data_IF_182069424974
#
_entry.id   IF_182069424974
#
_cell.length_a   1.000
_cell.length_b   1.000
_cell.length_c   1.000
_cell.angle_alpha   90.00
_cell.angle_beta   90.00
_cell.angle_gamma   90.00
#
_symmetry.space_group_name_H-M   'P 1'
#
loop_
_entity.id
_entity.type
_entity.pdbx_description
1 polymer ?
#
# COMPACT_ATOMS: atom_id res chain seq x y z
N UNK A 1 -4.52 -36.47 -8.75
CA UNK A 1 -5.10 -35.72 -9.24
C UNK A 1 -6.31 -35.05 -9.07
N UNK A 2 -6.41 -33.60 -8.41
CA UNK A 2 -7.45 -32.94 -7.94
C UNK A 2 -7.61 -32.14 -9.12
N UNK A 3 -9.39 -32.32 -9.64
CA UNK A 3 -10.05 -31.39 -10.86
C UNK A 3 -10.41 -30.11 -10.42
N UNK A 4 -9.37 -28.79 -10.25
CA UNK A 4 -9.94 -27.92 -10.29
C UNK A 4 -10.99 -27.19 -11.04
N UNK A 5 -12.34 -27.26 -10.39
CA UNK A 5 -13.46 -26.83 -11.35
C UNK A 5 -13.33 -25.48 -11.37
N UNK A 6 -13.14 -24.92 -12.59
CA UNK A 6 -12.82 -23.25 -13.02
C UNK A 6 -14.63 -23.07 -13.29
N UNK A 7 -15.29 -21.94 -12.63
CA UNK A 7 -15.89 -21.74 -12.75
C UNK A 7 -16.43 -20.66 -14.22
N UNK A 8 -16.83 -20.86 -14.98
CA UNK A 8 -17.26 -20.34 -16.26
C UNK A 8 -18.39 -19.76 -16.47
N UNK A 9 -18.72 -18.40 -15.96
CA UNK A 9 -19.60 -17.53 -16.83
C UNK A 9 -19.38 -16.43 -16.93
N UNK A 10 -19.26 -15.88 -18.31
CA UNK A 10 -18.93 -14.71 -18.86
C UNK A 10 -20.32 -13.73 -19.24
N UNK A 11 -21.01 -14.19 -18.44
CA UNK A 11 -22.11 -13.18 -18.71
C UNK A 11 -22.48 -12.13 -17.86
N UNK A 12 -22.58 -10.97 -18.01
CA UNK A 12 -22.77 -9.72 -17.33
C UNK A 12 -21.26 -8.73 -17.13
N UNK A 13 -21.49 -7.81 -18.47
CA UNK A 13 -20.42 -6.53 -17.91
C UNK A 13 -21.17 -5.20 -18.88
N UNK A 14 -22.42 -5.47 -18.67
CA UNK A 14 -23.37 -4.56 -19.00
C UNK A 14 -24.95 -3.69 -17.93
N UNK A 15 -24.16 -2.80 -17.23
CA UNK A 15 -25.47 -2.08 -16.01
C UNK A 15 -25.55 -2.73 -14.49
N UNK A 16 -25.17 -1.57 -13.93
CA UNK A 16 -25.17 -1.81 -12.79
C UNK A 16 -26.13 -2.85 -12.07
N UNK A 17 -25.97 -4.19 -12.14
CA UNK A 17 -26.70 -5.09 -11.25
C UNK A 17 -25.81 -5.44 -10.26
N UNK A 18 -26.43 -6.06 -9.18
CA UNK A 18 -25.63 -6.76 -8.11
C UNK A 18 -25.23 -7.85 -9.06
N UNK A 19 -23.61 -8.30 -8.66
CA UNK A 19 -23.34 -9.75 -8.98
C UNK A 19 -22.63 -10.48 -7.46
N UNK A 20 -23.39 -11.56 -7.61
CA UNK A 20 -23.31 -12.68 -6.44
C UNK A 20 -22.26 -13.15 -6.77
N UNK A 21 -21.38 -13.02 -6.14
CA UNK A 21 -19.98 -14.24 -5.89
C UNK A 21 -20.71 -15.21 -4.73
N UNK A 22 -20.91 -16.74 -5.42
CA UNK A 22 -21.23 -17.89 -4.61
C UNK A 22 -19.85 -18.29 -4.01
N UNK A 23 -19.36 -18.33 -2.74
CA UNK A 23 -17.79 -19.48 -2.36
C UNK A 23 -18.77 -20.12 -1.78
N UNK A 24 -18.52 -21.67 -1.85
CA UNK A 24 -18.47 -22.94 -1.34
C UNK A 24 -17.67 -23.58 -0.56
N UNK A 25 -17.61 -23.70 0.62
CA UNK A 25 -16.47 -24.76 1.20
C UNK A 25 -17.27 -25.81 1.83
N UNK A 26 -16.74 -26.80 1.40
CA UNK A 26 -16.70 -28.34 2.01
C UNK A 26 -16.34 -28.73 3.11
N UNK A 27 -16.30 -29.30 4.27
CA UNK A 27 -15.87 -29.71 5.57
C UNK A 27 -15.80 -29.08 6.48
N UNK A 28 -16.17 -27.88 6.47
CA UNK A 28 -16.52 -26.72 7.35
C UNK A 28 -16.94 -27.40 8.38
N UNK A 29 -16.70 -28.07 9.72
CA UNK A 29 -17.16 -28.51 10.73
C UNK A 29 -17.44 -26.86 11.70
N UNK A 30 -16.73 -26.44 11.93
CA UNK A 30 -17.35 -24.91 12.58
C UNK A 30 -17.29 -23.39 11.96
N UNK A 31 -18.40 -23.41 12.05
CA UNK A 31 -19.11 -22.33 11.49
C UNK A 31 -18.52 -20.78 11.05
N UNK A 32 -17.91 -20.04 12.46
CA UNK A 32 -17.50 -19.11 12.98
C UNK A 32 -15.88 -19.03 11.76
N UNK A 33 -15.75 -20.25 11.86
CA UNK A 33 -14.21 -20.05 11.30
C UNK A 33 -14.51 -20.64 9.22
N UNK A 34 -15.32 -21.27 9.48
CA UNK A 34 -15.86 -20.80 7.81
C UNK A 34 -16.17 -19.72 7.23
N UNK A 35 -16.82 -18.49 7.94
CA UNK A 35 -17.57 -17.19 7.40
C UNK A 35 -15.53 -16.54 7.71
N UNK A 36 -15.21 -16.71 8.56
CA UNK A 36 -14.01 -16.11 8.62
C UNK A 36 -12.89 -16.00 7.25
N UNK A 37 -12.90 -17.87 6.66
CA UNK A 37 -12.16 -18.20 5.71
C UNK A 37 -12.93 -17.81 4.74
N UNK A 38 -14.09 -17.74 4.46
CA UNK A 38 -14.85 -17.41 3.39
C UNK A 38 -14.56 -15.83 3.42
N UNK A 39 -14.97 -15.00 4.32
CA UNK A 39 -14.14 -13.66 3.99
C UNK A 39 -13.08 -13.17 3.53
N UNK A 40 -11.86 -14.00 3.75
CA UNK A 40 -10.70 -13.61 3.68
C UNK A 40 -10.48 -14.10 1.96
N UNK A 41 -11.20 -15.26 1.32
CA UNK A 41 -10.78 -15.52 0.33
C UNK A 41 -10.98 -14.24 -0.59
N UNK A 42 -12.97 -13.89 -0.09
CA UNK A 42 -13.79 -13.16 -1.07
C UNK A 42 -12.69 -11.65 -1.01
N UNK A 43 -12.37 -10.90 -0.29
CA UNK A 43 -11.51 -9.96 -0.14
C UNK A 43 -10.13 -10.29 -0.82
N UNK A 44 -9.42 -11.36 -0.88
CA UNK A 44 -8.26 -11.46 -2.04
C UNK A 44 -8.88 -11.43 -3.49
N UNK A 45 -9.52 -12.17 -3.72
CA UNK A 45 -10.45 -11.98 -5.23
C UNK A 45 -10.35 -10.62 -5.45
N UNK A 46 -11.41 -10.30 -4.74
CA UNK A 46 -12.04 -8.40 -4.90
C UNK A 46 -10.98 -7.95 -5.22
N UNK A 47 -9.70 -8.20 -3.92
CA UNK A 47 -8.41 -7.07 -4.54
C UNK A 47 -7.66 -7.44 -5.57
N UNK A 48 -7.45 -8.33 -6.31
CA UNK A 48 -7.17 -9.00 -7.50
C UNK A 48 -8.20 -8.18 -8.26
N UNK A 49 -9.31 -8.14 -8.71
CA UNK A 49 -10.20 -7.28 -9.15
C UNK A 49 -9.91 -5.90 -9.33
N UNK A 50 -9.77 -5.74 -8.60
CA UNK A 50 -9.30 -4.06 -8.07
C UNK A 50 -7.71 -3.38 -8.89
N UNK A 51 -7.03 -4.51 -8.34
CA UNK A 51 -5.41 -3.81 -8.89
C UNK A 51 -5.99 -4.07 -10.48
N UNK A 52 -6.89 -5.28 -11.23
CA UNK A 52 -6.47 -5.46 -12.36
C UNK A 52 -7.68 -4.68 -13.41
N UNK A 53 -8.55 -4.07 -12.59
CA UNK A 53 -9.74 -3.11 -13.33
C UNK A 53 -9.13 -1.67 -13.11
N UNK A 54 -8.99 -1.81 -12.24
CA UNK A 54 -8.95 0.20 -11.04
C UNK A 54 -10.42 0.25 -10.68
N UNK A 55 -11.25 -1.01 -10.25
CA UNK A 55 -12.28 -0.80 -10.22
C UNK A 55 -12.80 -1.10 -8.66
N UNK A 56 -13.40 -0.42 -7.72
CA UNK A 56 -13.17 -0.43 -6.51
C UNK A 56 -14.47 -1.08 -6.29
N UNK A 57 -14.28 -2.33 -5.68
CA UNK A 57 -15.68 -3.77 -4.91
C UNK A 57 -14.76 -3.56 -3.32
N UNK A 58 -16.02 -3.02 -2.97
CA UNK A 58 -16.10 -4.08 -1.12
C UNK A 58 -17.11 -4.67 -1.03
N UNK A 59 -16.59 -5.97 -0.60
CA UNK A 59 -17.56 -6.63 0.52
C UNK A 59 -18.71 -5.72 1.60
N UNK A 60 -19.81 -6.01 1.07
CA UNK A 60 -20.73 -5.60 2.14
C UNK A 60 -21.53 -5.79 2.15
N UNK A 61 -22.24 -6.87 3.55
CA UNK A 61 -23.67 -7.13 4.05
C UNK A 61 -25.09 -6.38 3.90
N UNK A 62 -24.33 -5.21 3.12
CA UNK A 62 -26.01 -4.31 2.57
C UNK A 62 -25.39 -3.34 1.71
N UNK A 63 -26.36 -3.41 0.62
CA UNK A 63 -25.58 -2.67 -0.64
C UNK A 63 -25.98 -1.45 -0.70
N UNK A 64 -24.52 -0.57 -0.95
CA UNK A 64 -24.29 0.24 -0.86
C UNK A 64 -25.17 1.10 -2.20
N UNK A 65 -25.77 2.13 -2.02
CA UNK A 65 -26.30 2.91 -2.69
C UNK A 65 -25.31 3.63 -4.13
N UNK A 66 -25.28 3.29 -4.37
CA UNK A 66 -24.22 3.39 -6.32
C UNK A 66 -22.72 3.15 -5.89
N UNK A 67 -22.29 2.80 -6.89
CA UNK A 67 -20.61 2.47 -6.88
C UNK A 67 -20.22 2.96 -8.68
N UNK A 68 -19.60 3.80 -8.75
CA UNK A 68 -19.50 4.64 -10.37
C UNK A 68 -17.89 4.18 -10.72
N UNK A 69 -17.67 3.85 -11.63
CA UNK A 69 -16.25 3.58 -12.19
C UNK A 69 -15.30 5.07 -12.57
N UNK A 70 -14.27 5.47 -12.11
CA UNK A 70 -13.32 5.84 -12.22
C UNK A 70 -11.71 5.66 -12.89
N UNK A 71 -11.76 6.12 -14.41
CA UNK A 71 -10.64 6.23 -14.66
C UNK A 71 -9.48 6.11 -14.31
N UNK A 72 -8.34 5.68 -14.25
CA UNK A 72 -6.99 5.98 -13.31
C UNK A 72 -5.74 5.45 -14.34
N UNK A 73 -5.11 6.20 -14.19
CA UNK A 73 -3.38 6.14 -14.69
C UNK A 73 -2.84 4.77 -14.09
N UNK A 74 -2.66 3.69 -15.49
CA UNK A 74 -2.38 1.94 -15.44
C UNK A 74 -1.11 2.00 -15.54
N UNK A 75 0.26 1.23 -14.91
CA UNK A 75 1.46 0.89 -15.51
C UNK A 75 1.56 0.09 -16.82
N UNK A 76 2.17 -0.52 -17.24
CA UNK A 76 2.12 -1.30 -17.83
C UNK A 76 1.75 -2.83 -17.61
N UNK A 77 2.19 -2.86 -16.78
CA UNK A 77 2.34 -4.53 -15.51
C UNK A 77 0.86 -5.46 -15.80
N UNK A 78 -0.09 -4.10 -16.35
CA UNK A 78 -1.48 -4.83 -16.05
C UNK A 78 -2.12 -5.05 -17.72
N UNK A 79 -2.53 -6.23 -18.02
CA UNK A 79 -2.72 -6.11 -19.45
C UNK A 79 -4.27 -5.66 -19.34
N UNK A 80 -4.83 -4.54 -20.14
CA UNK A 80 -6.27 -4.05 -20.31
C UNK A 80 -6.31 -5.09 -21.70
N UNK A 81 -7.49 -6.04 -21.01
CA UNK A 81 -7.97 -7.27 -22.09
C UNK A 81 -8.82 -8.35 -22.69
N UNK A 82 -8.13 -8.79 -21.30
CA UNK A 82 -8.32 -10.13 -21.70
C UNK A 82 -9.23 -10.58 -20.28
N UNK A 83 -10.38 -11.67 -20.28
CA UNK A 83 -11.31 -12.46 -19.47
C UNK A 83 -9.92 -12.53 -17.79
N UNK A 84 -10.06 -12.15 -17.05
CA UNK A 84 -9.92 -12.66 -15.66
C UNK A 84 -10.00 -13.99 -15.27
N UNK A 85 -9.39 -14.81 -15.10
CA UNK A 85 -9.78 -15.96 -14.60
C UNK A 85 -9.41 -16.02 -13.26
N UNK A 86 -10.21 -15.75 -12.05
CA UNK A 86 -10.32 -15.59 -10.81
C UNK A 86 -9.83 -16.78 -10.28
N UNK A 87 -8.69 -16.84 -10.02
CA UNK A 87 -8.14 -17.97 -9.45
C UNK A 87 -7.93 -18.27 -8.02
N UNK A 88 -8.17 -19.10 -7.12
CA UNK A 88 -8.43 -19.07 -5.59
C UNK A 88 -7.17 -18.74 -5.19
N UNK A 89 -7.44 -17.56 -4.52
CA UNK A 89 -5.92 -16.76 -3.81
C UNK A 89 -5.34 -17.92 -2.82
N UNK A 90 -3.88 -17.76 -3.34
CA UNK A 90 -3.26 -18.51 -2.39
C UNK A 90 -2.53 -17.36 -1.29
N UNK A 91 -3.05 -16.15 -0.96
CA UNK A 91 -2.73 -15.14 -0.69
C UNK A 91 -3.52 -14.62 0.16
N UNK A 92 -3.64 -14.42 1.58
CA UNK A 92 -4.13 -13.70 2.45
C UNK A 92 -3.79 -12.46 2.93
N UNK A 93 -4.65 -11.15 2.73
CA UNK A 93 -4.31 -9.56 2.64
C UNK A 93 -5.50 -9.52 4.35
N UNK A 94 -4.77 -8.08 4.83
CA UNK A 94 -5.57 -7.54 6.21
C UNK A 94 -6.72 -7.26 5.35
N UNK A 95 -7.99 -6.78 6.55
CA UNK A 95 -8.99 -6.92 5.84
C UNK A 95 -9.19 -4.76 5.47
N UNK A 96 -8.42 -4.23 7.08
CA UNK A 96 -8.69 -3.02 6.82
C UNK A 96 -7.65 -2.13 5.79
N UNK A 97 -6.62 -2.62 5.36
CA UNK A 97 -5.60 -2.48 4.17
C UNK A 97 -6.05 -2.66 2.97
N UNK A 98 -6.94 -3.40 2.51
CA UNK A 98 -7.99 -3.67 1.52
C UNK A 98 -9.14 -2.67 1.37
N UNK A 99 -9.97 -2.10 2.80
CA UNK A 99 -10.82 -1.38 2.94
C UNK A 99 -10.26 0.04 3.09
N UNK A 100 -9.14 0.49 2.74
CA UNK A 100 -8.22 1.53 2.50
C UNK A 100 -8.04 2.01 1.42
N UNK A 101 -7.56 0.97 1.00
CA UNK A 101 -6.93 0.78 -0.82
C UNK A 101 -8.15 1.47 -1.81
N UNK A 102 -9.50 0.39 -1.06
CA UNK A 102 -10.98 0.08 -2.11
C UNK A 102 -11.67 1.94 -1.68
N UNK A 103 -11.32 2.57 -0.69
CA UNK A 103 -11.70 3.68 -0.31
C UNK A 103 -10.83 4.75 -1.31
N UNK A 104 -9.97 4.72 -1.58
CA UNK A 104 -8.81 5.33 -2.46
C UNK A 104 -9.41 5.05 -3.76
N UNK A 105 -9.95 4.06 -4.17
CA UNK A 105 -10.14 3.85 -5.79
C UNK A 105 -11.08 4.23 -5.81
N UNK A 106 -12.13 4.34 -4.81
CA UNK A 106 -13.75 5.09 -4.87
C UNK A 106 -13.68 6.34 -5.00
N UNK A 107 -12.56 7.15 -4.14
CA UNK A 107 -13.18 8.90 -4.40
C UNK A 107 -12.99 9.16 -5.36
N UNK A 108 -13.76 10.31 -5.41
CA UNK A 108 -13.23 11.49 -6.49
C UNK A 108 -12.47 12.53 -5.95
N UNK A 109 -12.01 12.80 -4.87
CA UNK A 109 -11.58 13.94 -4.53
C UNK A 109 -10.09 13.29 -4.05
N UNK A 110 -8.64 14.24 -4.87
CA UNK A 110 -7.61 14.00 -5.08
C UNK A 110 -6.77 14.18 -3.62
N UNK A 111 -6.81 14.90 -2.48
CA UNK A 111 -6.71 14.76 -1.50
C UNK A 111 -7.07 13.21 0.15
N UNK A 112 -8.24 12.92 -0.55
CA UNK A 112 -9.01 11.83 -0.01
C UNK A 112 -8.40 10.83 -0.48
N UNK A 113 -8.02 10.80 -1.70
CA UNK A 113 -7.79 9.50 -2.87
C UNK A 113 -5.89 9.38 -2.36
N UNK A 114 -5.81 10.39 -1.99
CA UNK A 114 -3.80 10.02 -1.68
C UNK A 114 -4.09 9.73 -0.38
N UNK A 115 -4.66 10.52 0.98
CA UNK A 115 -4.78 10.25 2.59
C UNK A 115 -5.18 8.54 2.48
N UNK A 116 -5.98 8.14 1.71
CA UNK A 116 -6.56 6.54 1.85
C UNK A 116 -5.30 5.65 1.21
N UNK A 117 -4.64 6.12 0.08
CA UNK A 117 -3.50 5.30 -0.37
C UNK A 117 -2.46 5.32 1.01
N UNK A 118 -2.11 6.37 1.71
CA UNK A 118 -1.11 6.90 2.68
C UNK A 118 -1.36 6.01 3.67
N UNK A 119 -2.56 5.72 4.21
CA UNK A 119 -3.32 4.97 5.56
C UNK A 119 -2.34 3.57 5.45
N UNK A 120 -2.33 3.10 3.87
CA UNK A 120 -2.12 1.58 3.53
C UNK A 120 -0.61 1.81 4.05
N UNK A 121 0.22 2.67 3.96
CA UNK A 121 1.45 2.46 4.29
C UNK A 121 2.13 2.82 5.71
N UNK A 122 0.73 3.66 6.93
CA UNK A 122 0.91 4.17 7.58
C UNK A 122 1.13 2.89 8.71
N UNK A 123 -0.21 2.25 8.10
CA UNK A 123 -1.04 0.98 8.67
C UNK A 123 0.49 0.07 9.69
N UNK A 124 1.80 -0.07 8.40
CA UNK A 124 2.59 -0.70 9.07
C UNK A 124 4.15 -0.27 9.55
N UNK A 125 4.12 0.97 9.88
CA UNK A 125 4.76 1.66 10.34
C UNK A 125 5.31 1.23 11.61
N UNK A 126 4.66 0.88 12.93
CA UNK A 126 4.80 0.82 13.83
C UNK A 126 5.94 -1.39 13.86
N UNK A 127 4.59 -1.77 13.21
CA UNK A 127 5.04 -2.98 12.90
C UNK A 127 6.45 -3.16 12.21
N UNK A 128 6.65 -2.64 11.07
CA UNK A 128 7.96 -2.83 10.58
C UNK A 128 9.58 -2.43 11.47
N UNK A 129 8.73 -1.00 11.73
CA UNK A 129 10.36 -0.30 12.81
C UNK A 129 10.53 -1.34 13.79
N UNK A 130 9.53 -1.72 14.97
CA UNK A 130 9.62 -2.53 15.88
C UNK A 130 10.27 -3.87 15.49
N UNK A 131 9.72 -4.75 14.07
CA UNK A 131 10.35 -5.81 13.51
C UNK A 131 11.57 -5.77 13.66
N UNK A 132 12.13 -4.27 12.70
CA UNK A 132 13.78 -4.03 12.71
C UNK A 132 14.80 -4.35 14.24
N UNK A 133 14.49 -3.47 14.91
CA UNK A 133 15.19 -3.55 16.42
C UNK A 133 15.18 -4.86 16.98
N UNK A 134 13.65 -5.83 16.99
CA UNK A 134 13.75 -7.22 17.62
C UNK A 134 14.41 -7.97 16.63
N UNK A 135 14.87 -7.60 15.21
CA UNK A 135 15.37 -8.86 14.62
C UNK A 135 16.89 -8.58 14.86
N UNK A 136 17.09 -7.34 14.74
CA UNK A 136 18.96 -6.91 14.90
C UNK A 136 18.98 -6.91 16.51
N UNK A 137 18.34 -6.78 17.65
CA UNK A 137 18.17 -7.55 19.16
C UNK A 137 18.51 -9.06 18.98
N UNK A 138 17.39 -9.67 18.58
CA UNK A 138 17.48 -11.64 18.09
C UNK A 138 19.36 -12.16 17.53
N UNK A 139 19.85 -10.92 16.53
CA UNK A 139 21.06 -11.05 15.74
C UNK A 139 22.11 -10.97 16.85
N UNK A 140 21.96 -9.85 17.75
CA UNK A 140 23.04 -9.45 18.61
C UNK A 140 23.01 -10.90 19.56
N UNK A 141 21.86 -11.11 20.49
CA UNK A 141 21.80 -12.27 21.48
C UNK A 141 22.20 -13.45 20.80
N UNK A 142 22.00 -13.94 19.18
CA UNK A 142 21.83 -15.64 18.85
C UNK A 142 23.71 -14.81 18.31
N UNK A 143 23.93 -14.21 18.61
CA UNK A 143 25.79 -14.24 18.49
C UNK A 143 26.35 -14.96 19.44
N UNK A 144 27.71 -16.10 19.12
CA UNK A 144 28.08 -17.15 19.79
C UNK A 144 28.93 -16.35 20.63
N UNK A 145 29.54 -15.21 20.51
CA UNK A 145 30.65 -14.46 21.59
C UNK A 145 29.67 -13.76 22.33
N UNK A 146 28.13 -14.20 22.12
CA UNK A 146 27.49 -12.96 23.04
C UNK A 146 27.63 -13.71 24.42
N UNK A 147 28.20 -13.51 25.11
CA UNK A 147 27.99 -13.44 26.74
C UNK A 147 27.25 -13.03 27.92
N UNK A 148 26.40 -13.38 28.31
CA UNK A 148 25.03 -12.95 28.98
C UNK A 148 25.67 -12.40 30.19
N UNK A 149 25.42 -10.85 30.82
CA UNK A 149 25.78 -10.48 32.26
C UNK A 149 27.05 -9.77 32.09
N UNK A 150 27.53 -9.24 31.00
CA UNK A 150 28.88 -8.75 30.64
C UNK A 150 28.18 -7.35 30.31
N UNK A 151 28.54 -5.86 31.15
CA UNK A 151 28.36 -4.69 30.97
C UNK A 151 28.24 -4.29 29.85
N UNK A 152 29.03 -4.21 29.22
CA UNK A 152 29.31 -4.00 27.60
C UNK A 152 28.44 -4.68 26.59
N UNK A 153 28.07 -5.79 26.68
CA UNK A 153 26.84 -5.87 25.65
C UNK A 153 25.60 -5.75 26.41
N UNK A 154 25.36 -5.86 27.38
CA UNK A 154 23.92 -4.86 27.56
C UNK A 154 24.10 -3.76 27.05
N UNK A 155 24.93 -2.63 27.17
CA UNK A 155 25.09 -1.90 26.61
C UNK A 155 25.12 -1.47 25.03
N UNK A 156 25.38 -1.97 24.56
CA UNK A 156 25.43 -2.92 23.24
C UNK A 156 24.12 -3.01 23.03
N UNK A 157 22.98 -3.74 23.45
CA UNK A 157 21.81 -3.62 23.08
C UNK A 157 21.38 -2.53 23.59
N UNK A 158 21.52 -1.66 24.45
CA UNK A 158 20.78 0.01 24.68
C UNK A 158 20.88 0.35 23.79
N UNK A 159 22.40 0.75 23.13
CA UNK A 159 22.43 1.45 21.86
C UNK A 159 21.91 0.55 20.58
N UNK A 160 21.48 -0.31 20.38
CA UNK A 160 20.39 -0.52 19.12
C UNK A 160 19.13 -0.11 19.34
N UNK A 161 18.66 0.08 20.68
CA UNK A 161 17.43 0.94 21.23
C UNK A 161 17.06 1.99 20.99
N UNK A 162 18.14 2.51 21.23
CA UNK A 162 18.57 4.10 21.37
C UNK A 162 18.96 5.02 19.81
N UNK A 163 19.20 3.92 19.17
CA UNK A 163 19.69 4.25 17.64
C UNK A 163 18.39 3.75 16.75
N UNK A 164 17.51 3.18 17.12
CA UNK A 164 16.06 3.02 16.16
C UNK A 164 15.45 4.73 16.20
N UNK A 165 14.79 4.37 14.77
CA UNK A 165 13.57 5.73 14.63
C UNK A 165 13.08 6.10 16.04
N UNK A 166 12.90 7.05 16.41
CA UNK A 166 12.07 7.39 17.56
C UNK A 166 10.33 6.44 16.45
N UNK A 167 9.51 6.88 17.65
CA UNK A 167 7.75 6.16 16.52
C UNK A 167 7.22 7.61 16.72
N UNK A 168 7.72 8.96 16.82
CA UNK A 168 7.30 10.12 16.14
C UNK A 168 8.08 10.53 14.81
N UNK A 169 9.48 9.75 14.38
CA UNK A 169 10.37 10.41 12.77
C UNK A 169 9.37 9.20 11.75
N UNK A 170 8.12 10.25 11.44
CA UNK A 170 7.49 9.53 10.51
C UNK A 170 7.96 9.31 9.20
N UNK A 171 8.88 10.02 8.39
CA UNK A 171 9.87 9.69 7.55
C UNK A 171 10.57 8.75 7.50
N UNK A 172 10.82 8.69 8.63
CA UNK A 172 12.00 7.06 8.88
C UNK A 172 11.43 5.72 8.80
N UNK A 173 9.89 6.58 9.62
CA UNK A 173 9.13 4.80 9.50
C UNK A 173 8.63 4.57 8.55
N UNK A 174 8.16 5.80 7.50
CA UNK A 174 7.99 5.28 6.48
C UNK A 174 9.15 4.81 5.12
N UNK A 175 10.15 5.07 5.23
CA UNK A 175 10.98 4.61 4.63
C UNK A 175 11.83 3.18 4.67
N UNK A 176 11.72 3.03 6.33
CA UNK A 176 11.68 1.65 6.30
C UNK A 176 10.33 0.38 5.96
N UNK A 177 9.28 1.49 5.72
CA UNK A 177 8.47 0.34 5.25
C UNK A 177 8.47 0.33 3.78
N UNK A 178 8.91 1.30 2.76
CA UNK A 178 9.36 1.09 1.41
C UNK A 178 10.48 -0.16 1.40
N UNK A 179 12.13 0.37 2.00
CA UNK A 179 12.47 -1.21 1.96
C UNK A 179 12.26 -2.18 2.19
N UNK A 180 11.30 -2.26 3.01
CA UNK A 180 11.04 -3.93 3.49
C UNK A 180 10.02 -4.13 1.97
N UNK A 181 9.05 -3.40 1.77
CA UNK A 181 8.27 -4.29 1.03
C UNK A 181 8.20 -3.70 -0.47
N UNK A 182 9.31 -2.18 -0.98
CA UNK A 182 9.22 -2.04 -2.25
C UNK A 182 10.38 -2.62 -2.56
N UNK A 183 10.09 -3.19 -4.12
CA UNK A 183 11.43 -3.57 -4.33
C UNK A 183 12.14 -2.41 -4.99
N UNK A 184 13.53 -2.04 -4.84
CA UNK A 184 14.21 -0.92 -5.33
C UNK A 184 14.15 -0.82 -6.94
N UNK A 185 14.36 -1.82 -8.07
CA UNK A 185 14.64 -2.29 -8.96
C UNK A 185 13.06 -1.72 -10.12
N UNK A 186 12.09 -1.86 -9.30
CA UNK A 186 10.32 -1.35 -9.59
C UNK A 186 10.07 0.12 -9.47
N UNK A 187 10.83 0.16 -8.61
CA UNK A 187 10.37 1.91 -7.88
C UNK A 187 11.26 2.38 -8.91
N UNK A 188 12.48 2.35 -9.53
CA UNK A 188 13.63 2.67 -10.29
C UNK A 188 12.56 2.90 -11.71
N UNK A 189 11.88 2.23 -12.02
CA UNK A 189 11.34 1.52 -13.14
C UNK A 189 10.27 2.38 -13.34
N UNK A 190 9.14 2.81 -12.06
CA UNK A 190 8.02 3.21 -12.17
C UNK A 190 8.23 4.62 -12.52
N UNK A 191 9.40 5.27 -11.18
CA UNK A 191 9.74 6.59 -11.95
C UNK A 191 10.40 7.22 -13.18
N UNK A 192 10.64 5.95 -13.50
CA UNK A 192 11.30 6.38 -15.29
C UNK A 192 9.84 6.24 -16.03
N UNK A 193 8.87 5.19 -16.06
CA UNK A 193 7.90 4.87 -16.84
C UNK A 193 6.90 6.69 -16.87
N UNK A 194 6.51 6.90 -15.25
CA UNK A 194 5.92 7.59 -14.90
C UNK A 194 6.46 8.96 -15.69
N UNK A 195 7.63 9.65 -15.46
CA UNK A 195 8.30 10.41 -16.10
C UNK A 195 8.05 10.87 -17.57
N UNK A 196 8.32 9.24 -18.29
CA UNK A 196 8.22 9.29 -19.65
C UNK A 196 6.55 9.72 -20.19
N UNK A 197 5.74 9.28 -19.09
CA UNK A 197 4.25 9.26 -19.25
C UNK A 197 3.87 11.05 -19.59
N UNK A 198 4.67 11.46 -18.26
CA UNK A 198 4.05 13.31 -18.32
C UNK A 198 5.00 14.16 -19.08
N UNK A 199 5.49 13.20 -20.52
CA UNK A 199 5.50 14.18 -21.39
C UNK A 199 7.31 14.16 -21.22
N UNK A 200 8.10 12.73 -20.68
CA UNK A 200 9.42 13.30 -20.26
C UNK A 200 9.95 13.71 -19.74
N UNK A 201 8.97 15.30 -18.90
CA UNK A 201 9.52 15.92 -17.58
C UNK A 201 10.01 15.32 -16.61
N UNK A 202 11.62 15.80 -16.37
CA UNK A 202 12.19 15.06 -15.28
C UNK A 202 11.26 15.68 -14.26
N UNK A 203 10.21 14.98 -13.77
CA UNK A 203 8.90 14.92 -12.47
C UNK A 203 9.39 14.93 -11.15
N UNK A 204 10.01 14.08 -10.87
CA UNK A 204 10.74 13.43 -9.74
C UNK A 204 12.55 13.61 -9.61
N UNK A 205 12.99 13.66 -10.89
CA UNK A 205 14.11 13.79 -10.68
C UNK A 205 14.97 14.83 -11.06
N UNK A 206 14.06 15.81 -11.40
CA UNK A 206 14.33 17.27 -11.28
C UNK A 206 14.30 17.64 -9.88
N UNK A 207 14.55 18.61 -9.27
CA UNK A 207 14.34 19.53 -8.29
C UNK A 207 13.14 20.11 -8.63
N UNK A 208 11.67 19.96 -7.69
CA UNK A 208 10.60 20.92 -7.98
C UNK A 208 10.13 20.99 -6.29
N UNK A 209 8.89 22.50 -6.50
CA UNK A 209 9.03 22.61 -5.49
C UNK A 209 7.34 22.41 -5.07
N UNK A 210 7.21 21.43 -4.01
CA UNK A 210 5.49 20.92 -3.62
C UNK A 210 5.45 21.26 -2.52
N UNK A 211 4.32 22.02 -2.19
CA UNK A 211 3.90 22.78 -1.27
C UNK A 211 4.86 23.69 0.13
N UNK A 212 5.59 24.46 -1.08
CA UNK A 212 6.69 25.27 -0.36
C UNK A 212 8.14 24.85 -0.24
N UNK A 213 8.21 22.99 -0.30
CA UNK A 213 9.65 22.22 -0.31
C UNK A 213 9.95 22.05 -1.20
N UNK A 214 11.15 22.20 -1.23
CA UNK A 214 12.28 22.11 -3.24
C UNK A 214 12.69 20.84 -3.25
N UNK A 215 12.05 19.77 -3.60
CA UNK A 215 12.37 18.14 -3.29
C UNK A 215 12.61 17.71 -4.95
N UNK A 216 13.79 16.67 -4.80
CA UNK A 216 14.05 15.92 -6.27
C UNK A 216 14.04 14.43 -5.46
N UNK A 217 14.15 13.26 -6.34
CA UNK A 217 14.38 12.18 -6.25
C UNK A 217 16.09 12.00 -6.70
N UNK A 218 16.82 11.19 -6.31
CA UNK A 218 18.37 10.73 -6.60
C UNK A 218 17.72 9.61 -6.85
N UNK A 219 17.87 8.71 -8.22
CA UNK A 219 17.85 7.57 -8.49
C UNK A 219 19.25 6.51 -8.31
N UNK A 220 19.70 6.47 -6.80
CA UNK A 220 20.62 5.95 -6.51
C UNK A 220 20.16 5.06 -5.68
N UNK A 221 20.87 3.84 -4.87
CA UNK A 221 20.43 3.04 -4.07
C UNK A 221 20.52 3.25 -2.56
N UNK A 222 21.05 4.64 -2.68
CA UNK A 222 21.28 5.25 -1.04
C UNK A 222 20.41 5.87 -0.63
N UNK A 223 19.65 6.65 -1.54
CA UNK A 223 19.11 8.02 -1.24
C UNK A 223 17.64 7.81 -1.90
N UNK A 224 17.13 6.88 -2.79
CA UNK A 224 15.51 6.64 -3.08
C UNK A 224 14.68 6.61 -2.05
N UNK A 225 14.94 5.41 -1.49
CA UNK A 225 13.46 5.70 -0.45
C UNK A 225 13.37 6.58 0.65
N UNK A 226 14.77 7.53 1.19
CA UNK A 226 14.69 8.81 1.54
C UNK A 226 13.78 9.48 1.24
N UNK A 227 14.31 9.86 -0.03
CA UNK A 227 13.68 11.18 -0.86
C UNK A 227 12.07 10.55 -1.46
N UNK A 228 11.71 9.41 -1.94
CA UNK A 228 10.71 8.89 -1.65
C UNK A 228 9.51 8.74 -0.44
N UNK A 229 10.48 9.03 0.47
CA UNK A 229 9.60 8.75 1.97
C UNK A 229 9.71 10.50 2.37
N UNK A 230 10.47 11.36 2.38
CA UNK A 230 10.54 12.77 1.86
C UNK A 230 9.13 13.62 1.40
N UNK A 231 9.04 13.37 0.21
CA UNK A 231 8.01 14.15 -0.83
C UNK A 231 6.72 13.00 -0.44
N UNK A 232 6.54 11.83 -0.12
CA UNK A 232 5.04 11.54 0.29
C UNK A 232 4.93 12.01 1.65
N UNK A 233 5.63 12.23 2.57
CA UNK A 233 5.37 12.69 4.01
C UNK A 233 4.89 14.33 3.90
N UNK A 234 6.06 14.54 2.81
CA UNK A 234 5.48 16.29 2.59
C UNK A 234 4.19 16.57 2.17
N UNK A 235 3.71 15.64 1.36
CA UNK A 235 2.28 16.00 0.74
C UNK A 235 1.30 15.92 1.88
N UNK A 236 1.60 14.60 2.48
CA UNK A 236 0.78 14.09 3.49
C UNK A 236 0.58 15.09 4.25
N UNK A 237 0.90 15.90 4.89
CA UNK A 237 1.49 17.22 5.79
C UNK A 237 0.70 18.07 5.41
N UNK A 238 0.74 18.58 4.26
CA UNK A 238 0.20 19.54 3.61
C UNK A 238 -1.22 19.38 3.73
N UNK A 239 -2.10 18.19 3.35
CA UNK A 239 -3.21 17.59 3.65
C UNK A 239 -3.62 17.67 4.80
N UNK A 240 -3.25 17.20 5.87
CA UNK A 240 -3.41 17.13 6.87
C UNK A 240 -3.38 18.76 7.85
N UNK A 241 -2.01 19.29 8.08
CA UNK A 241 -1.73 20.13 8.46
C UNK A 241 -2.23 21.63 7.77
N UNK A 242 -3.55 22.34 8.48
CA UNK A 242 -3.58 24.04 7.89
C UNK A 242 -2.06 24.77 8.78
N UNK A 243 -1.12 24.95 7.77
CA UNK A 243 -0.22 25.83 8.56
C UNK A 243 -0.79 27.01 9.10
N UNK A 244 -0.43 27.45 10.38
CA UNK A 244 -1.29 28.57 11.01
C UNK A 244 -0.94 30.24 9.94
N UNK A 245 -2.08 31.15 9.91
CA UNK A 245 -2.02 31.87 9.32
C UNK A 245 -0.96 32.72 9.07
N UNK A 246 0.16 32.41 10.37
CA UNK A 246 1.45 33.47 9.96
C UNK A 246 2.67 32.69 9.86
N UNK A 247 2.72 31.86 9.33
CA UNK A 247 4.00 31.16 8.50
C UNK A 247 3.57 30.48 7.27
N UNK A 248 4.16 31.99 6.61
CA UNK A 248 3.38 31.52 4.90
C UNK A 248 4.71 29.81 4.59
N UNK A 249 4.20 28.66 4.23
CA UNK A 249 4.27 28.08 3.94
C UNK A 249 2.95 27.80 2.85
N UNK A 250 2.55 27.31 1.74
CA UNK A 250 1.72 27.12 0.70
C UNK A 250 0.50 25.91 1.35
N UNK A 251 -0.85 26.51 1.77
CA UNK A 251 -1.62 26.19 2.42
C UNK A 251 -2.63 25.09 1.54
N UNK A 252 -2.47 23.82 1.53
CA UNK A 252 -3.75 23.27 1.02
C UNK A 252 -4.96 23.60 1.12
N UNK A 253 -5.67 24.23 0.17
CA UNK A 253 -7.33 24.76 0.34
C UNK A 253 -7.80 24.12 -0.89
N UNK A 254 -8.66 23.12 -0.16
CA UNK A 254 -9.95 21.95 -1.25
C UNK A 254 -10.52 22.94 -2.39
N UNK A 255 -10.14 22.51 -3.82
CA UNK A 255 -10.69 23.09 -4.54
C UNK A 255 -9.66 24.24 -5.58
N UNK A 256 -8.63 24.28 -4.79
CA UNK A 256 -7.83 25.42 -5.20
C UNK A 256 -6.71 24.67 -6.44
N UNK A 257 -5.09 25.46 -6.69
CA UNK A 257 -5.08 25.49 -7.61
C UNK A 257 -3.50 24.19 -7.37
N UNK A 258 -3.67 23.03 -6.57
CA UNK A 258 -3.15 22.08 -5.51
C UNK A 258 -4.01 21.14 -5.71
N UNK A 259 -4.86 20.81 -6.28
CA UNK A 259 -5.83 19.94 -6.66
C UNK A 259 -4.82 18.94 -7.94
N UNK A 260 -4.58 19.89 -8.83
CA UNK A 260 -3.66 18.99 -10.35
C UNK A 260 -2.38 18.69 -9.77
N UNK A 261 -1.40 19.82 -8.77
CA UNK A 261 -0.16 18.72 -8.18
C UNK A 261 -0.32 17.39 -7.11
N UNK A 262 -1.50 17.37 -6.33
CA UNK A 262 -1.98 15.91 -5.56
C UNK A 262 -2.74 14.52 -6.80
N UNK A 263 -2.92 15.03 -7.70
CA UNK A 263 -3.38 14.21 -8.86
C UNK A 263 -2.42 13.88 -9.88
N UNK A 264 -1.17 14.59 -9.61
CA UNK A 264 0.41 14.60 -10.20
C UNK A 264 0.26 13.40 -9.48
N UNK A 265 0.59 13.42 -7.92
CA UNK A 265 1.13 12.29 -6.97
C UNK A 265 0.49 11.31 -6.58
N UNK A 266 -0.49 11.28 -6.77
CA UNK A 266 -1.06 9.99 -6.63
C UNK A 266 -1.14 8.58 -7.29
N UNK A 267 -0.30 8.35 -8.51
CA UNK A 267 0.50 7.36 -9.14
C UNK A 267 1.46 6.86 -8.59
N UNK A 268 1.96 7.99 -7.62
CA UNK A 268 3.58 7.30 -6.74
C UNK A 268 2.95 6.62 -5.35
N UNK A 269 1.82 7.23 -4.56
CA UNK A 269 1.44 6.34 -3.46
C UNK A 269 0.74 5.49 -3.62
N UNK A 270 0.27 4.99 -4.69
CA UNK A 270 -1.28 4.34 -5.20
C UNK A 270 0.29 2.77 -5.68
N UNK A 271 1.45 3.43 -6.07
CA UNK A 271 2.15 2.18 -6.44
C UNK A 271 2.81 1.40 -5.39
N UNK A 272 3.48 2.32 -4.34
CA UNK A 272 3.85 2.45 -2.91
C UNK A 272 2.46 1.20 -2.13
N UNK A 273 1.21 1.60 -1.93
CA UNK A 273 0.41 1.21 -1.67
C UNK A 273 0.54 -0.29 -2.44
N UNK A 274 0.51 -0.48 -3.36
CA UNK A 274 0.01 -1.66 -4.08
C UNK A 274 1.21 -2.99 -3.93
N UNK A 275 2.54 -2.24 -3.43
CA UNK A 275 3.47 -3.13 -3.24
C UNK A 275 3.97 -3.24 -1.83
N UNK A 276 2.93 -2.68 -0.86
CA UNK A 276 2.93 -2.94 0.65
C UNK A 276 2.11 -3.86 1.26
N UNK A 277 0.98 -3.98 -0.02
CA UNK A 277 -0.36 -4.83 0.22
C UNK A 277 0.41 -6.44 -0.25
N UNK A 278 0.87 -6.11 -1.95
CA UNK A 278 1.20 -7.38 -2.06
C UNK A 278 2.73 -8.36 -1.01
N UNK A 279 3.63 -6.86 -0.59
CA UNK A 279 4.59 -7.82 0.08
C UNK A 279 4.47 -8.01 1.94
N UNK A 280 2.61 -7.66 2.37
CA UNK A 280 2.67 -7.87 4.01
C UNK A 280 1.61 -9.55 3.61
N UNK A 281 1.61 -9.71 2.15
CA UNK A 281 0.77 -10.60 1.87
C UNK A 281 0.81 -12.41 2.76
N UNK A 282 0.04 -12.79 3.43
CA UNK A 282 0.42 -13.95 4.20
C UNK A 282 0.14 -15.28 3.34
N UNK A 283 0.61 -16.53 3.51
CA UNK A 283 0.11 -17.95 2.94
C UNK A 283 -1.04 -18.20 3.76
N UNK A 284 -2.37 -17.95 2.49
CA UNK A 284 -3.50 -18.30 2.68
C UNK A 284 -3.72 -20.17 3.39
N UNK A 285 -4.33 -20.60 4.41
CA UNK A 285 -4.41 -21.81 4.72
C UNK A 285 -5.82 -22.24 4.48
N UNK A 286 -6.41 -23.45 2.95
CA UNK A 286 -7.44 -23.89 2.77
C UNK A 286 -8.02 -24.74 4.43
N UNK A 287 -8.56 -24.91 4.43
CA UNK A 287 -9.25 -26.43 5.16
C UNK A 287 -8.98 -26.84 4.69
N UNK A 288 -8.14 -28.36 4.93
CA UNK A 288 -7.72 -29.34 4.42
C UNK A 288 -8.97 -30.34 4.51
N UNK A 289 -9.08 -31.55 4.04
CA UNK A 289 -10.54 -32.54 4.12
C UNK A 289 -9.81 -33.58 5.17
#
# INVERSE_FOLDING_TARGET
MSEHHVFEDTSLLKGAKATTLKIVFRGIRDLPRGEEIARQVASSCLLSVAFTWSAPIVLSSEVPAKTQQVNTFRPKSHTAGGRVKLEMPSAQFRDEIIRYYQLALSSRVPSLQYLSFYHVLEYFFVEVTEGEIVARLLAEISNPAFVSGRRERVEKLLRIVDAAPSRTDEKQMLEEVLKKYVPMDELLDFIREYESHVGGSAYYTKERVRFGQSLRVLLDKQHIYGNVALIVKNMRNSLVHSSDHRERQERFVPFGDHDELIEMEIPLVRFLAEKVILGSARTLRYPVE
#
